data_IF_496586920034
#
_entry.id   IF_496586920034
#
_cell.length_a   1.000
_cell.length_b   1.000
_cell.length_c   1.000
_cell.angle_alpha   90.00
_cell.angle_beta   90.00
_cell.angle_gamma   90.00
#
_symmetry.space_group_name_H-M   'P 1'
#
loop_
_entity.id
_entity.type
_entity.pdbx_description
1 polymer ?
#
# COMPACT_ATOMS: atom_id res chain seq x y z
N UNK A 1 35.30 -3.88 33.66
CA UNK A 1 34.53 -4.41 33.11
C UNK A 1 33.08 -4.06 33.03
N UNK A 2 32.78 -3.57 33.88
CA UNK A 2 31.35 -2.75 33.61
C UNK A 2 30.94 -1.66 32.72
N UNK A 3 32.02 -1.04 32.61
CA UNK A 3 32.16 0.25 31.49
C UNK A 3 32.30 -0.75 29.80
N UNK A 4 32.56 -1.87 30.01
CA UNK A 4 32.94 -2.53 28.55
C UNK A 4 31.25 -3.29 28.48
N UNK A 5 31.09 -4.13 29.60
CA UNK A 5 29.58 -4.43 29.30
C UNK A 5 28.65 -3.46 28.74
N UNK A 6 28.63 -2.17 29.58
CA UNK A 6 27.41 -1.13 29.21
C UNK A 6 27.73 -0.96 27.45
N UNK A 7 29.13 -0.56 27.32
CA UNK A 7 29.35 -0.37 25.91
C UNK A 7 28.72 -1.50 24.90
N UNK A 8 28.95 -2.62 25.13
CA UNK A 8 28.08 -3.97 24.08
C UNK A 8 26.91 -3.64 24.52
N UNK A 9 26.45 -3.55 25.12
CA UNK A 9 25.04 -2.97 25.19
C UNK A 9 24.53 -2.40 24.12
N UNK A 10 24.87 -1.28 24.54
CA UNK A 10 24.74 -0.08 23.62
C UNK A 10 24.94 -0.54 22.00
N UNK A 11 25.97 -1.23 21.45
CA UNK A 11 26.48 -1.73 20.50
C UNK A 11 25.26 -2.25 20.17
N UNK A 12 24.58 -3.30 20.88
CA UNK A 12 23.89 -3.92 20.87
C UNK A 12 22.69 -4.15 20.43
N UNK A 13 21.93 -2.45 21.62
CA UNK A 13 20.87 -1.85 20.95
C UNK A 13 20.99 -1.04 19.79
N UNK A 14 21.95 -0.26 19.50
CA UNK A 14 22.02 0.72 18.34
C UNK A 14 21.87 -0.51 17.20
N UNK A 15 22.52 -1.64 17.19
CA UNK A 15 22.35 -2.57 15.97
C UNK A 15 21.09 -3.18 15.97
N UNK A 16 20.27 -3.46 17.51
CA UNK A 16 18.89 -3.98 16.79
C UNK A 16 18.09 -2.40 16.33
N UNK A 17 17.78 -1.13 16.65
CA UNK A 17 17.56 0.23 16.12
C UNK A 17 17.79 0.01 14.92
N UNK A 18 18.91 0.04 14.33
CA UNK A 18 19.06 -0.06 12.87
C UNK A 18 18.31 -0.74 12.36
N UNK A 19 18.25 -2.46 12.85
CA UNK A 19 17.96 -3.61 11.85
C UNK A 19 16.33 -3.17 12.23
N UNK A 20 15.69 -3.11 12.98
CA UNK A 20 13.96 -2.83 12.88
C UNK A 20 13.72 -1.61 12.24
N UNK A 21 14.82 -0.71 11.94
CA UNK A 21 14.06 0.93 11.29
C UNK A 21 14.28 0.35 9.98
N UNK A 22 15.12 -0.73 9.26
CA UNK A 22 15.60 -0.70 8.07
C UNK A 22 14.53 -2.41 7.57
N UNK A 23 14.18 -3.00 8.91
CA UNK A 23 13.33 -4.35 8.77
C UNK A 23 11.71 -4.02 7.66
N UNK A 24 11.64 -4.59 6.95
CA UNK A 24 10.82 -4.39 5.48
C UNK A 24 9.62 -5.37 5.75
N UNK A 25 8.27 -4.88 6.49
CA UNK A 25 7.05 -5.90 6.35
C UNK A 25 6.52 -5.91 4.71
N UNK A 26 7.03 -7.11 4.69
CA UNK A 26 6.21 -7.59 3.40
C UNK A 26 4.68 -7.93 3.39
N UNK A 27 3.94 -7.60 2.92
CA UNK A 27 2.74 -8.09 2.57
C UNK A 27 2.22 -8.94 1.11
N UNK A 28 1.34 -9.79 1.69
CA UNK A 28 1.13 -10.69 0.81
C UNK A 28 -0.53 -10.44 -0.52
N UNK A 29 -0.14 -9.74 -1.31
CA UNK A 29 -1.45 -9.13 -2.16
C UNK A 29 -2.19 -10.44 -2.48
N UNK A 30 -3.44 -10.70 -2.29
CA UNK A 30 -4.25 -11.34 -3.61
C UNK A 30 -4.88 -10.73 -4.96
N UNK A 31 -4.78 -11.05 -5.98
CA UNK A 31 -5.89 -10.19 -6.78
C UNK A 31 -7.05 -10.70 -7.04
N UNK A 32 -8.19 -9.95 -6.91
CA UNK A 32 -9.46 -10.63 -6.76
C UNK A 32 -10.41 -9.92 -7.56
N UNK A 33 -9.92 -8.50 -8.31
CA UNK A 33 -10.77 -7.69 -9.73
C UNK A 33 -9.45 -7.75 -10.24
N UNK A 34 -9.95 -7.35 -11.92
CA UNK A 34 -9.34 -7.21 -13.08
C UNK A 34 -9.81 -6.41 -13.57
N UNK A 35 -9.82 -5.01 -14.30
CA UNK A 35 -10.73 -4.28 -14.61
C UNK A 35 -10.21 -3.57 -16.03
N UNK A 36 -10.42 -3.90 -17.03
CA UNK A 36 -9.81 -3.60 -18.29
C UNK A 36 -9.47 -1.88 -18.29
N UNK A 37 -8.16 -1.66 -18.76
CA UNK A 37 -8.59 0.06 -18.69
C UNK A 37 -8.33 0.73 -19.90
N UNK A 38 -8.62 1.26 -20.53
CA UNK A 38 -8.45 1.55 -22.22
C UNK A 38 -6.84 2.59 -22.26
N UNK A 39 -6.90 3.24 -21.24
CA UNK A 39 -5.73 4.52 -21.14
C UNK A 39 -4.20 3.61 -20.91
N UNK A 40 -4.52 2.85 -20.03
CA UNK A 40 -3.13 1.82 -20.40
C UNK A 40 -2.17 2.22 -19.09
N UNK A 41 -2.74 3.56 -18.37
CA UNK A 41 -1.56 4.54 -17.61
C UNK A 41 -1.22 4.19 -16.70
N UNK A 42 0.21 3.65 -16.67
CA UNK A 42 1.24 3.21 -15.38
C UNK A 42 0.98 4.69 -14.54
N UNK A 43 0.60 3.62 -13.27
CA UNK A 43 0.78 5.54 -12.26
C UNK A 43 0.85 4.40 -10.72
N UNK A 44 2.75 4.52 -10.91
CA UNK A 44 3.31 3.50 -9.43
C UNK A 44 2.88 3.99 -8.68
N UNK A 45 2.89 5.27 -8.59
CA UNK A 45 2.34 5.99 -6.88
C UNK A 45 0.76 6.40 -6.90
N UNK A 46 -0.26 6.02 -7.83
CA UNK A 46 -1.03 6.34 -8.14
C UNK A 46 -2.23 5.45 -7.34
N UNK A 47 -2.02 4.39 -6.50
CA UNK A 47 -2.97 3.45 -5.62
C UNK A 47 -3.48 4.08 -4.26
N UNK A 48 -5.16 3.32 -4.25
CA UNK A 48 -5.83 3.93 -2.76
C UNK A 48 -5.81 2.53 -2.01
N UNK A 49 -6.12 2.74 -0.89
CA UNK A 49 -6.43 1.62 0.29
C UNK A 49 -7.74 1.86 0.44
N UNK A 50 -8.53 0.51 0.76
CA UNK A 50 -10.23 0.88 1.09
C UNK A 50 -10.31 -0.54 2.66
N UNK A 51 -10.62 0.20 3.48
CA UNK A 51 -10.86 -0.51 4.85
C UNK A 51 -12.50 -0.57 4.80
N UNK A 52 -13.01 0.08 4.26
CA UNK A 52 -14.45 -0.24 4.26
C UNK A 52 -15.11 -0.17 2.74
N UNK A 53 -16.77 -0.41 2.86
CA UNK A 53 -16.95 -0.22 1.65
C UNK A 53 -17.75 1.54 1.98
N UNK A 54 -17.86 1.99 2.50
CA UNK A 54 -18.10 3.64 2.47
C UNK A 54 -17.15 4.05 2.18
N UNK A 55 -15.87 3.39 1.67
CA UNK A 55 -14.35 4.11 0.99
C UNK A 55 -14.59 3.83 -0.44
N UNK A 56 -14.75 2.51 -0.48
CA UNK A 56 -15.06 2.67 -2.17
C UNK A 56 -16.08 2.88 -2.91
N UNK A 57 -17.12 3.53 -2.08
CA UNK A 57 -18.22 4.08 -2.62
C UNK A 57 -17.67 5.05 -3.12
N UNK A 58 -17.41 5.95 -2.06
CA UNK A 58 -17.04 7.32 -2.35
C UNK A 58 -16.08 7.19 -3.11
N UNK A 59 -15.14 6.56 -3.67
CA UNK A 59 -14.05 6.51 -4.95
C UNK A 59 -14.56 6.55 -5.74
N UNK A 60 -15.48 5.22 -5.87
CA UNK A 60 -16.11 5.27 -7.17
C UNK A 60 -16.73 6.49 -7.83
N UNK A 61 -17.46 7.51 -7.21
CA UNK A 61 -17.46 8.75 -7.61
C UNK A 61 -17.12 9.65 -7.70
N UNK A 62 -15.31 9.62 -7.76
CA UNK A 62 -14.66 10.98 -7.35
C UNK A 62 -14.82 11.44 -9.35
N UNK A 63 -14.32 10.47 -10.55
CA UNK A 63 -14.94 11.02 -11.39
C UNK A 63 -15.35 9.73 -12.46
N UNK A 64 -15.39 10.35 -14.30
CA UNK A 64 -16.36 9.33 -14.77
C UNK A 64 -15.84 8.06 -15.10
N UNK A 65 -14.07 8.01 -14.85
CA UNK A 65 -13.47 6.81 -15.02
C UNK A 65 -13.47 5.80 -13.70
N UNK A 66 -13.56 6.31 -12.52
CA UNK A 66 -13.72 5.65 -11.41
C UNK A 66 -15.25 5.18 -11.55
N UNK A 67 -16.21 5.83 -11.91
CA UNK A 67 -17.27 5.20 -12.66
C UNK A 67 -17.81 4.16 -13.02
N UNK A 68 -16.79 4.30 -14.00
CA UNK A 68 -17.05 3.36 -14.81
C UNK A 68 -16.80 1.71 -14.27
N UNK A 69 -15.87 1.63 -13.45
CA UNK A 69 -15.33 0.67 -12.88
C UNK A 69 -16.39 -0.18 -11.60
N UNK A 70 -17.70 0.64 -11.32
CA UNK A 70 -18.94 0.26 -10.74
C UNK A 70 -19.31 -1.09 -11.04
N UNK A 71 -19.61 -1.62 -12.04
CA UNK A 71 -19.97 -2.76 -12.48
C UNK A 71 -18.94 -4.09 -12.74
N UNK A 72 -17.62 -3.73 -12.54
CA UNK A 72 -16.44 -4.69 -11.71
C UNK A 72 -16.65 -4.62 -10.75
N UNK A 73 -16.55 -3.44 -9.98
CA UNK A 73 -16.11 -3.79 -8.55
C UNK A 73 -17.65 -4.67 -7.85
N UNK A 74 -18.28 -4.11 -8.17
CA UNK A 74 -20.37 -4.25 -7.77
C UNK A 74 -20.47 -6.09 -7.76
N UNK A 75 -19.50 -6.77 -8.97
CA UNK A 75 -19.73 -8.32 -8.78
C UNK A 75 -18.65 -8.70 -7.97
N UNK A 76 -17.47 -8.34 -7.05
CA UNK A 76 -16.25 -8.66 -6.43
C UNK A 76 -16.81 -8.64 -5.16
N UNK A 77 -16.91 -9.60 -4.22
CA UNK A 77 -17.16 -10.13 -3.29
C UNK A 77 -16.63 -9.36 -1.74
N UNK A 78 -16.39 -7.88 -1.23
CA UNK A 78 -15.92 -8.01 -0.43
C UNK A 78 -16.39 -7.84 0.91
N UNK A 79 -14.95 -8.53 1.78
CA UNK A 79 -15.38 -8.73 2.88
C UNK A 79 -14.52 -8.02 4.16
N UNK A 80 -15.12 -6.66 4.33
CA UNK A 80 -14.06 -5.34 5.14
C UNK A 80 -13.90 -6.18 6.79
N UNK A 81 -14.61 -7.24 6.71
CA UNK A 81 -14.20 -7.93 8.12
C UNK A 81 -12.92 -8.50 8.46
N UNK A 82 -12.30 -8.99 7.32
CA UNK A 82 -11.58 -10.13 7.65
C UNK A 82 -10.00 -9.11 6.45
N UNK A 83 -10.50 -8.33 5.70
CA UNK A 83 -9.49 -7.85 4.54
C UNK A 83 -9.65 -6.26 4.21
N UNK A 84 -8.30 -5.68 3.92
CA UNK A 84 -7.77 -4.58 3.31
C UNK A 84 -8.00 -4.58 1.94
N UNK A 85 -8.01 -3.40 0.93
CA UNK A 85 -8.03 -3.99 -0.49
C UNK A 85 -7.32 -2.40 -0.60
N UNK A 86 -7.00 -2.61 -2.09
CA UNK A 86 -6.32 -1.68 -2.67
C UNK A 86 -6.13 -1.40 -4.15
N UNK A 87 -6.48 -0.66 -4.48
CA UNK A 87 -6.60 -0.54 -6.56
C UNK A 87 -5.30 0.04 -6.47
N UNK A 88 -4.50 -0.47 -7.75
CA UNK A 88 -3.20 0.01 -8.51
C UNK A 88 -3.88 0.28 -9.95
N UNK A 89 -2.98 0.70 -10.90
CA UNK A 89 -3.21 1.43 -12.42
C UNK A 89 -1.72 0.64 -12.84
N UNK A 90 -2.31 0.18 -14.20
CA UNK A 90 -1.45 -0.33 -15.30
C UNK A 90 -0.30 -1.09 -15.04
N UNK A 91 -0.12 -1.95 -14.06
CA UNK A 91 0.83 -2.79 -13.82
C UNK A 91 0.22 -3.82 -12.70
N UNK A 92 0.48 -4.98 -12.87
CA UNK A 92 0.66 -5.95 -11.51
C UNK A 92 1.63 -5.96 -10.58
N UNK A 93 0.52 -5.98 -9.16
CA UNK A 93 1.65 -5.93 -8.34
C UNK A 93 2.42 -7.02 -8.24
N UNK A 94 3.78 -7.23 -7.69
CA UNK A 94 5.05 -8.41 -7.17
C UNK A 94 4.93 -8.59 -5.95
N UNK A 95 4.77 -7.34 -5.13
CA UNK A 95 4.87 -7.42 -3.81
C UNK A 95 4.67 -6.02 -2.87
N UNK A 96 4.22 -6.23 -1.78
CA UNK A 96 3.96 -4.27 -1.10
C UNK A 96 4.89 -4.36 0.24
N UNK A 97 5.00 -3.84 0.56
CA UNK A 97 5.29 -3.73 2.01
C UNK A 97 5.82 -2.19 2.57
N UNK A 98 6.15 -2.45 4.04
CA UNK A 98 6.59 -0.89 4.65
C UNK A 98 7.74 -1.34 5.76
N UNK A 99 8.19 0.59 5.75
CA UNK A 99 9.40 -0.27 6.94
C UNK A 99 9.19 1.24 7.78
N UNK A 100 9.98 1.14 8.98
CA UNK A 100 9.97 2.64 9.33
C UNK A 100 10.99 3.54 8.73
N UNK A 101 11.73 2.79 8.26
CA UNK A 101 12.45 3.78 6.86
C UNK A 101 12.23 4.94 5.52
N UNK A 102 11.18 3.60 4.89
CA UNK A 102 10.13 4.10 3.90
C UNK A 102 9.00 5.22 4.75
N UNK A 103 8.89 4.75 5.72
CA UNK A 103 7.82 5.88 6.11
C UNK A 103 8.00 6.68 6.25
N UNK A 104 9.18 7.00 6.70
CA UNK A 104 9.96 8.45 7.51
C UNK A 104 10.78 9.17 6.35
N UNK A 105 11.43 8.65 5.39
CA UNK A 105 12.37 9.13 4.21
C UNK A 105 11.34 8.97 2.94
N UNK A 106 11.02 8.00 2.49
CA UNK A 106 11.00 7.11 1.48
C UNK A 106 9.05 7.52 0.85
N UNK A 107 8.36 8.32 2.03
CA UNK A 107 7.18 8.76 1.78
C UNK A 107 6.80 10.84 1.11
N UNK A 108 6.79 10.86 -0.21
CA UNK A 108 6.39 11.45 -0.67
C UNK A 108 5.18 12.35 -0.92
N UNK A 109 4.12 11.81 0.39
CA UNK A 109 2.87 12.50 0.59
C UNK A 109 3.44 13.94 1.03
N UNK A 110 2.12 14.55 0.68
CA UNK A 110 2.51 16.07 1.23
C UNK A 110 1.43 16.15 2.89
N UNK A 111 2.60 17.17 3.62
CA UNK A 111 2.28 16.84 4.93
C UNK A 111 1.55 16.89 5.48
N UNK A 112 0.37 17.93 4.67
CA UNK A 112 -1.29 17.85 5.51
C UNK A 112 -2.26 16.68 4.87
N UNK A 113 -1.29 16.14 3.63
CA UNK A 113 -2.14 14.89 3.18
C UNK A 113 -1.50 13.28 4.40
N UNK A 114 -0.62 13.45 4.69
CA UNK A 114 -0.39 12.76 6.38
C UNK A 114 -1.19 12.69 6.99
N UNK A 115 -2.21 11.53 7.20
CA UNK A 115 -3.24 11.13 8.58
C UNK A 115 -2.36 10.81 9.76
N UNK A 116 -2.89 11.37 10.56
CA UNK A 116 -1.84 10.79 11.75
C UNK A 116 -2.46 8.86 12.46
N UNK A 117 -1.33 8.24 12.08
CA UNK A 117 -1.42 6.72 13.06
C UNK A 117 -1.50 5.98 11.71
N UNK A 118 -0.98 6.75 10.62
CA UNK A 118 -1.29 5.43 8.96
C UNK A 118 -0.07 5.37 8.84
N UNK A 119 0.03 4.58 7.99
CA UNK A 119 1.39 3.66 7.31
C UNK A 119 1.03 3.91 6.04
N UNK A 120 2.25 4.80 5.23
CA UNK A 120 2.29 4.12 3.89
C UNK A 120 2.74 2.82 3.22
N UNK A 121 1.87 2.34 2.41
CA UNK A 121 2.29 0.82 1.68
C UNK A 121 3.22 1.50 0.75
N UNK A 122 4.26 0.51 0.25
CA UNK A 122 5.54 0.85 -0.92
C UNK A 122 4.99 -0.23 -1.89
N UNK A 123 4.66 -0.11 -3.30
CA UNK A 123 4.53 -1.32 -4.07
C UNK A 123 5.75 -1.77 -5.13
N UNK A 124 6.20 -2.59 -4.93
CA UNK A 124 6.78 -3.39 -6.23
C UNK A 124 6.05 -3.51 -7.38
N UNK A 125 5.98 -3.64 -8.41
CA UNK A 125 5.28 -3.37 -9.76
C UNK A 125 6.40 -4.88 -9.61
N UNK A 126 5.60 -5.87 -11.09
CA UNK A 126 6.21 -6.20 -12.22
C UNK A 126 6.73 -5.60 -13.39
N UNK A 127 7.54 -6.36 -14.04
CA UNK A 127 8.28 -5.96 -15.12
C UNK A 127 7.37 -5.18 -16.53
N UNK A 128 8.05 -5.21 -17.34
CA UNK A 128 7.90 -4.51 -18.46
C UNK A 128 6.99 -5.82 -19.22
N UNK A 129 5.84 -6.05 -19.90
CA UNK A 129 5.09 -7.29 -20.36
C UNK A 129 4.36 -7.95 -19.66
N UNK A 130 3.73 -7.66 -18.92
CA UNK A 130 2.75 -7.96 -17.51
C UNK A 130 1.10 -7.36 -18.30
N UNK A 131 0.52 -7.71 -17.87
CA UNK A 131 -1.09 -7.27 -18.49
C UNK A 131 -1.22 -5.72 -18.04
N UNK A 132 -1.96 -5.25 -18.74
CA UNK A 132 -1.97 -3.74 -18.21
C UNK A 132 -3.78 -3.43 -18.20
N UNK A 133 -3.76 -2.81 -16.88
CA UNK A 133 -5.14 -2.87 -16.66
C UNK A 133 -5.20 -1.51 -15.24
N UNK A 134 -6.17 -2.21 -14.85
CA UNK A 134 -6.53 -1.74 -13.38
C UNK A 134 -6.68 -2.75 -12.80
N UNK A 135 -5.93 -2.75 -11.34
CA UNK A 135 -5.89 -4.30 -10.14
C UNK A 135 -6.68 -4.07 -9.41
N UNK A 136 -7.01 -4.83 -8.40
CA UNK A 136 -7.92 -4.22 -7.43
C UNK A 136 -7.35 -6.13 -6.45
N UNK A 137 -6.36 -5.38 -5.61
CA UNK A 137 -5.91 -7.01 -4.18
C UNK A 137 -6.59 -6.94 -2.66
N UNK A 138 -6.47 -7.94 -2.20
CA UNK A 138 -6.68 -8.08 -1.08
C UNK A 138 -5.68 -8.66 -0.01
N UNK A 139 -5.85 -7.63 1.16
CA UNK A 139 -4.56 -8.31 2.22
C UNK A 139 -5.08 -8.67 3.22
N UNK A 140 -4.62 -9.17 4.59
CA UNK A 140 -5.13 -9.20 5.95
C UNK A 140 -5.18 -7.72 6.41
N UNK A 141 -6.40 -7.65 7.04
CA UNK A 141 -7.39 -6.49 7.34
C UNK A 141 -6.19 -5.83 8.56
N UNK A 142 -5.97 -4.58 8.06
CA UNK A 142 -4.86 -3.63 8.84
C UNK A 142 -5.24 -1.80 8.74
N UNK A 143 -6.21 -1.77 9.25
CA UNK A 143 -6.75 -0.24 9.28
C UNK A 143 -5.40 0.94 9.38
N UNK A 144 -4.21 0.21 9.93
CA UNK A 144 -3.59 1.42 10.03
C UNK A 144 -3.11 1.55 8.57
N UNK A 145 -3.09 0.71 7.56
CA UNK A 145 -2.35 0.79 6.22
C UNK A 145 -2.88 2.16 5.47
N UNK A 146 -2.13 2.53 4.29
CA UNK A 146 -2.88 3.30 3.44
C UNK A 146 -2.25 3.32 2.09
N UNK A 147 -2.56 3.97 0.89
CA UNK A 147 -2.08 4.37 -0.43
C UNK A 147 -1.28 5.41 0.16
N UNK A 148 -0.26 6.22 -1.19
CA UNK A 148 0.42 7.26 -1.26
C UNK A 148 -0.66 8.55 -1.49
N UNK A 149 -0.49 9.93 -0.87
CA UNK A 149 -1.05 10.63 -1.20
C UNK A 149 -0.30 11.86 -1.64
N UNK A 150 -0.45 12.58 -3.22
CA UNK A 150 -0.16 13.52 -3.81
C UNK A 150 -0.64 14.00 -4.67
N UNK A 151 -0.30 15.42 -5.35
CA UNK A 151 -1.30 15.88 -6.01
C UNK A 151 -0.76 15.59 -7.21
#
# INVERSE_FOLDING_TARGET
>A
MKKIILFLILIFAGISVTYFFFYKNYLQPELICEIPDPDNTFRPDGYEFFHSKNEIDRYLELNQTTKSYKNYINKTDFNFNNFSYFIVYGREVKNIYYSYKSTFFDDKSESYARPNGKIPVFINYKNEGSRNGVFIYRIERDDRLRGFYGN
#
